data_IF_961820912233
#
_entry.id   IF_961820912233
#
_cell.length_a   1.000
_cell.length_b   1.000
_cell.length_c   1.000
_cell.angle_alpha   90.00
_cell.angle_beta   90.00
_cell.angle_gamma   90.00
#
_symmetry.space_group_name_H-M   'P 1'
#
loop_
_entity.id
_entity.type
_entity.pdbx_description
1 polymer ?
#
# COMPACT_ATOMS: atom_id res chain seq x y z
N UNK A 1 7.37 -0.77 -13.60
CA UNK A 1 7.51 0.23 -12.14
C UNK A 1 6.49 0.99 -11.79
N UNK A 2 5.87 1.41 -10.38
CA UNK A 2 4.72 2.15 -9.82
C UNK A 2 4.72 3.37 -10.80
N UNK A 3 5.82 4.18 -11.26
CA UNK A 3 5.61 5.14 -11.40
C UNK A 3 4.89 5.54 -13.22
N UNK A 4 5.23 4.00 -13.53
CA UNK A 4 4.78 4.18 -15.10
C UNK A 4 3.47 3.42 -15.40
N UNK A 5 2.78 2.82 -14.18
CA UNK A 5 1.21 2.72 -13.82
C UNK A 5 0.60 3.85 -13.74
N UNK A 6 0.93 4.86 -12.94
CA UNK A 6 0.09 6.40 -12.22
C UNK A 6 0.53 7.25 -13.74
N UNK A 7 2.02 6.93 -14.66
CA UNK A 7 1.68 7.77 -15.43
C UNK A 7 0.76 7.36 -16.85
N UNK A 8 0.12 6.10 -17.04
CA UNK A 8 -0.70 5.44 -17.79
C UNK A 8 -1.76 5.70 -17.31
N UNK A 9 -2.37 5.88 -16.10
CA UNK A 9 -3.42 5.70 -15.41
C UNK A 9 -4.03 7.78 -15.68
N UNK A 10 -2.71 8.24 -15.00
CA UNK A 10 -2.87 9.59 -15.78
C UNK A 10 -3.11 9.94 -17.15
N UNK A 11 -2.26 9.20 -18.20
CA UNK A 11 -3.14 9.86 -19.62
C UNK A 11 -4.43 9.08 -19.65
N UNK A 12 -4.80 8.10 -19.42
CA UNK A 12 -6.21 7.79 -19.63
C UNK A 12 -7.37 8.57 -18.69
N UNK A 13 -6.72 8.69 -18.44
CA UNK A 13 -7.97 10.04 -16.89
C UNK A 13 -8.18 11.27 -17.86
N UNK A 14 -9.47 11.62 -17.06
CA UNK A 14 -10.16 13.39 -17.83
C UNK A 14 -10.44 13.95 -16.51
N UNK A 15 -10.30 15.35 -16.29
CA UNK A 15 -10.71 15.75 -15.52
C UNK A 15 -11.63 15.28 -14.59
N UNK A 16 -11.52 15.27 -13.11
CA UNK A 16 -12.47 14.50 -11.92
C UNK A 16 -12.56 12.95 -12.07
N UNK A 17 -11.88 12.60 -12.86
CA UNK A 17 -11.35 11.12 -12.65
C UNK A 17 -10.67 10.79 -10.98
N UNK A 18 -11.06 9.72 -10.71
CA UNK A 18 -10.55 9.23 -9.58
C UNK A 18 -10.15 8.09 -8.98
N UNK A 19 -9.27 8.17 -8.42
CA UNK A 19 -7.70 6.82 -7.97
C UNK A 19 -7.54 6.40 -6.80
N UNK A 20 -7.98 5.08 -6.60
CA UNK A 20 -7.41 4.58 -5.33
C UNK A 20 -6.43 3.95 -5.14
N UNK A 21 -5.66 3.83 -4.10
CA UNK A 21 -4.07 2.72 -4.25
C UNK A 21 -3.73 2.75 -2.62
N UNK A 22 -2.92 1.85 -2.62
CA UNK A 22 -2.35 1.74 -1.36
C UNK A 22 -0.94 2.68 -1.29
N UNK A 23 -0.38 2.65 -0.14
CA UNK A 23 1.53 3.43 0.10
C UNK A 23 1.45 2.23 1.56
N UNK A 24 2.91 1.46 1.41
CA UNK A 24 2.96 1.02 2.58
C UNK A 24 4.24 1.36 2.58
N UNK A 25 5.27 2.43 3.60
CA UNK A 25 6.05 3.00 3.81
C UNK A 25 6.99 1.61 4.43
N UNK A 26 6.98 0.54 5.10
CA UNK A 26 7.22 -0.50 5.79
C UNK A 26 8.26 -1.54 5.19
N UNK A 27 7.38 -1.14 3.50
CA UNK A 27 8.47 -1.82 2.22
C UNK A 27 9.91 -1.79 2.31
N UNK A 28 10.59 -0.09 2.68
CA UNK A 28 11.62 0.32 2.80
C UNK A 28 12.82 -0.78 3.67
N UNK A 29 11.93 -0.79 4.76
CA UNK A 29 12.38 -1.43 5.86
C UNK A 29 12.30 -3.22 5.50
N UNK A 30 11.55 -3.55 4.60
CA UNK A 30 11.30 -4.86 4.83
C UNK A 30 12.05 -5.93 5.85
N UNK A 31 11.39 -6.75 6.48
CA UNK A 31 12.36 -8.39 7.33
C UNK A 31 11.61 -9.26 6.77
N UNK A 32 12.30 -10.14 5.34
CA UNK A 32 11.56 -11.35 5.13
C UNK A 32 11.86 -12.24 5.86
N UNK A 33 12.60 -11.96 7.09
CA UNK A 33 12.23 -13.13 8.46
C UNK A 33 10.48 -13.32 8.87
N UNK A 34 10.05 -12.23 9.09
CA UNK A 34 9.09 -11.94 9.58
C UNK A 34 7.69 -12.18 8.62
N UNK A 35 8.08 -11.88 7.04
CA UNK A 35 6.92 -12.46 6.47
C UNK A 35 7.03 -14.11 5.90
N UNK A 36 8.68 -14.78 6.48
CA UNK A 36 8.06 -16.22 6.10
C UNK A 36 7.48 -17.15 7.61
N UNK A 37 7.73 -16.31 8.21
CA UNK A 37 6.72 -16.75 9.60
C UNK A 37 5.41 -16.61 9.25
N UNK A 38 4.67 -15.59 8.81
CA UNK A 38 3.35 -15.69 8.33
C UNK A 38 2.86 -16.97 7.52
N UNK A 39 3.82 -17.05 6.15
CA UNK A 39 3.96 -17.82 5.32
C UNK A 39 3.91 -19.19 6.31
N UNK A 40 4.32 -19.89 6.77
CA UNK A 40 4.23 -21.06 7.32
C UNK A 40 3.18 -21.47 7.90
N UNK A 41 2.02 -20.05 8.19
CA UNK A 41 1.01 -20.21 8.38
C UNK A 41 -0.29 -20.94 7.47
N UNK A 42 0.30 -20.37 6.60
CA UNK A 42 -0.46 -20.23 5.29
C UNK A 42 0.00 -21.88 4.30
N UNK A 43 1.48 -22.14 4.73
CA UNK A 43 1.66 -23.59 4.41
C UNK A 43 1.20 -24.93 5.13
N UNK A 44 0.74 -24.37 6.41
CA UNK A 44 -0.30 -25.62 7.42
C UNK A 44 -1.19 -25.69 6.75
N UNK A 45 -1.91 -24.62 5.97
CA UNK A 45 -3.62 -24.64 5.22
C UNK A 45 -3.98 -25.38 3.52
N UNK A 46 -1.87 -25.44 3.13
CA UNK A 46 -1.70 -26.25 2.01
C UNK A 46 -1.51 -25.12 0.86
N UNK A 47 -1.05 -23.63 1.02
CA UNK A 47 -0.62 -22.52 0.13
C UNK A 47 0.52 -22.49 0.74
N UNK A 48 1.98 -22.54 -0.53
CA UNK A 48 2.82 -22.52 -0.85
C UNK A 48 3.30 -21.82 -1.34
N UNK A 49 3.54 -20.11 -0.48
CA UNK A 49 3.61 -19.01 -1.20
C UNK A 49 4.56 -18.76 -0.92
N UNK A 50 5.88 -18.05 -1.78
CA UNK A 50 6.97 -17.17 -0.81
C UNK A 50 6.56 -15.64 -0.90
N UNK A 51 5.61 -15.14 0.39
CA UNK A 51 5.45 -13.61 0.22
C UNK A 51 6.64 -12.82 0.24
N UNK A 52 7.75 -13.32 0.86
CA UNK A 52 9.14 -12.28 0.89
C UNK A 52 9.34 -12.02 -0.57
N UNK A 53 8.98 -13.19 -1.52
CA UNK A 53 9.51 -12.55 -3.13
C UNK A 53 8.29 -11.36 -4.00
N UNK A 54 7.27 -11.32 -3.28
CA UNK A 54 6.56 -10.76 -4.24
C UNK A 54 6.80 -9.22 -3.45
N UNK A 55 7.64 -8.57 -2.36
CA UNK A 55 8.05 -7.28 -1.99
C UNK A 55 9.48 -7.10 -2.47
N UNK A 56 9.39 -5.80 -3.32
CA UNK A 56 9.92 -5.50 -4.12
C UNK A 56 10.73 -3.50 -3.23
N UNK A 57 11.43 -4.43 -2.16
CA UNK A 57 12.19 -3.04 -1.19
C UNK A 57 12.74 -2.18 -2.20
N UNK A 58 12.84 -1.91 -3.52
CA UNK A 58 14.47 -1.12 -4.22
C UNK A 58 13.46 0.76 -3.78
N UNK A 59 14.28 1.07 -4.17
CA UNK A 59 13.70 2.68 -4.61
C UNK A 59 12.33 3.29 -5.17
N UNK A 60 11.62 4.12 -4.09
CA UNK A 60 10.19 4.13 -5.41
C UNK A 60 9.79 5.88 -5.32
N UNK A 61 9.31 6.57 -6.44
CA UNK A 61 8.75 7.87 -5.67
C UNK A 61 7.70 7.44 -4.51
N UNK A 62 7.30 8.56 -3.67
CA UNK A 62 6.29 8.39 -2.31
C UNK A 62 5.27 8.87 -3.28
N UNK A 63 3.98 7.89 -3.43
CA UNK A 63 3.11 7.84 -4.23
C UNK A 63 2.38 9.02 -3.94
N UNK A 64 1.95 9.71 -2.62
CA UNK A 64 1.42 11.20 -2.61
C UNK A 64 1.67 12.24 -3.64
N UNK A 65 3.07 12.59 -3.49
CA UNK A 65 3.91 13.51 -3.52
C UNK A 65 4.11 12.83 -5.44
N UNK A 66 4.48 11.93 -5.60
CA UNK A 66 3.96 11.44 -7.27
C UNK A 66 2.93 11.99 -7.88
N UNK A 67 1.73 11.72 -6.91
CA UNK A 67 0.10 11.56 -7.72
C UNK A 67 -0.08 13.33 -7.87
N UNK A 68 0.48 13.94 -6.78
CA UNK A 68 0.34 15.35 -6.70
C UNK A 68 1.06 16.02 -7.52
N UNK A 69 2.23 15.64 -7.92
CA UNK A 69 2.65 15.90 -9.25
C UNK A 69 2.42 15.71 -10.58
N UNK A 70 1.52 14.86 -10.85
CA UNK A 70 0.79 14.68 -11.87
C UNK A 70 -0.62 15.68 -12.29
N UNK A 71 -0.66 16.56 -11.29
CA UNK A 71 -2.46 17.25 -11.10
C UNK A 71 -3.36 16.14 -10.61
N UNK A 72 -3.20 15.35 -9.64
CA UNK A 72 -4.35 14.90 -8.70
C UNK A 72 -4.19 15.63 -7.42
N UNK A 73 -5.55 15.78 -7.12
CA UNK A 73 -5.37 16.32 -5.59
C UNK A 73 -5.50 14.51 -4.66
N UNK A 74 -5.13 14.32 -3.74
CA UNK A 74 -4.62 13.14 -3.09
C UNK A 74 -4.56 13.36 -1.51
N UNK A 75 -5.17 12.57 -1.09
CA UNK A 75 -5.50 12.63 0.64
C UNK A 75 -4.73 11.17 0.89
N UNK A 76 -4.14 10.55 1.87
CA UNK A 76 -3.92 9.59 2.48
C UNK A 76 -4.98 9.33 3.62
N UNK A 77 -5.33 8.08 3.99
CA UNK A 77 -5.84 7.75 5.22
C UNK A 77 -5.25 6.14 6.04
N UNK A 78 -4.76 6.76 7.43
CA UNK A 78 -4.04 5.14 7.39
C UNK A 78 -5.14 4.10 7.87
N UNK A 79 -4.59 3.32 7.71
CA UNK A 79 -5.24 1.74 8.56
C UNK A 79 -5.85 1.90 9.86
N UNK A 80 -4.86 2.33 10.21
CA UNK A 80 -5.25 2.39 12.34
C UNK A 80 -6.44 3.42 12.34
N UNK A 81 -6.14 4.48 12.16
CA UNK A 81 -7.89 5.00 11.70
C UNK A 81 -9.22 4.55 11.12
N UNK A 82 -9.03 3.97 9.91
CA UNK A 82 -9.67 3.44 9.37
C UNK A 82 -10.47 2.27 10.17
N UNK A 83 -9.93 1.40 11.53
CA UNK A 83 -9.86 0.77 12.12
C UNK A 83 -10.85 1.03 13.38
N UNK A 84 -10.05 2.34 13.87
CA UNK A 84 -10.59 3.33 14.66
C UNK A 84 -12.39 3.90 14.34
N UNK A 85 -11.97 4.24 13.61
CA UNK A 85 -13.67 4.65 12.59
C UNK A 85 -14.64 3.86 12.43
N UNK A 86 -14.57 2.70 12.11
CA UNK A 86 -15.40 0.90 12.22
C UNK A 86 -15.80 0.62 13.50
N UNK A 87 -14.82 1.03 14.48
CA UNK A 87 -15.23 0.36 15.87
C UNK A 87 -14.32 -1.00 15.89
N UNK A 88 -13.50 -1.09 15.08
CA UNK A 88 -12.56 -2.16 14.80
C UNK A 88 -11.49 -2.25 15.32
N UNK A 89 -10.98 -4.03 16.38
CA UNK A 89 -10.15 -3.81 17.37
C UNK A 89 -8.82 -3.67 16.45
N UNK A 90 -8.12 -2.78 16.71
CA UNK A 90 -6.37 -2.30 16.11
C UNK A 90 -5.68 -3.56 16.59
N UNK A 91 -4.77 -4.07 15.75
CA UNK A 91 -4.12 -5.31 16.27
C UNK A 91 -2.99 -4.87 16.81
N UNK A 92 -2.58 -5.47 17.73
CA UNK A 92 -1.37 -5.10 18.44
C UNK A 92 -0.46 -4.94 17.70
N UNK A 93 0.76 -4.30 17.70
CA UNK A 93 2.35 -3.82 16.51
C UNK A 93 2.77 -5.77 16.60
N UNK A 94 3.12 -6.59 17.29
CA UNK A 94 2.98 -7.91 17.03
C UNK A 94 2.30 -9.03 16.54
N UNK A 95 1.08 -9.16 16.21
CA UNK A 95 0.45 -9.20 16.01
C UNK A 95 -0.22 -8.61 14.51
N UNK A 96 0.17 -7.12 13.86
CA UNK A 96 -0.06 -6.48 12.86
C UNK A 96 0.37 -7.10 12.15
N UNK A 97 0.15 -6.39 10.92
CA UNK A 97 0.90 -6.66 9.24
C UNK A 97 2.06 -7.00 9.46
N UNK A 98 2.72 -7.44 8.96
CA UNK A 98 4.31 -7.71 8.48
C UNK A 98 4.68 -6.40 7.80
N UNK A 99 3.78 -6.15 6.87
CA UNK A 99 4.41 -4.62 5.88
C UNK A 99 3.97 -3.06 6.72
N UNK A 100 3.66 -3.80 7.84
CA UNK A 100 3.40 -2.62 9.20
C UNK A 100 2.61 -1.51 8.31
N UNK A 101 2.33 -0.71 8.64
CA UNK A 101 1.40 -0.07 8.60
C UNK A 101 0.80 1.36 6.82
N UNK A 102 -0.27 0.74 6.74
CA UNK A 102 -1.03 0.31 5.10
C UNK A 102 -1.64 2.27 5.12
N UNK A 103 -1.46 2.81 4.10
CA UNK A 103 -1.87 4.10 4.32
C UNK A 103 -2.77 4.25 3.09
N UNK A 104 -4.26 4.23 2.97
CA UNK A 104 -4.87 4.18 1.49
C UNK A 104 -5.28 5.58 1.43
N UNK A 105 -4.57 5.55 -0.10
CA UNK A 105 -4.85 7.20 -0.82
C UNK A 105 -5.57 7.14 -1.94
N UNK A 106 -6.91 8.14 -1.45
CA UNK A 106 -7.25 8.55 -2.51
C UNK A 106 -7.14 9.82 -3.46
N UNK A 107 -7.77 10.15 -4.73
CA UNK A 107 -7.39 11.43 -5.10
C UNK A 107 -8.24 11.47 -6.36
N UNK A 108 -8.42 12.67 -7.01
CA UNK A 108 -9.24 13.02 -7.49
C UNK A 108 -8.17 14.22 -8.80
N UNK A 109 -8.59 14.00 -10.34
CA UNK A 109 -7.65 14.70 -11.15
C UNK A 109 -8.33 15.96 -11.37
N UNK A 110 -7.71 16.84 -11.20
CA UNK A 110 -7.66 18.41 -11.25
C UNK A 110 -8.08 18.45 -12.88
N UNK A 111 -8.93 19.69 -13.03
CA UNK A 111 -8.97 20.04 -14.55
C UNK A 111 -8.10 21.11 -15.11
#
# INVERSE_FOLDING_TARGET
>A
SQDRLFDNSTELSVAGSTIATELVPGIVDFDAGRVREMADSFRKHGVDIDMASLVYSGERSHVVDYLRAKGWDVEGTVRTDLFRRNGLPVPAPHDDDPLGEIIFISGRLNG
#
